data_IF_630662318610
#
_entry.id   IF_630662318610
#
_cell.length_a   1.000
_cell.length_b   1.000
_cell.length_c   1.000
_cell.angle_alpha   90.00
_cell.angle_beta   90.00
_cell.angle_gamma   90.00
#
_symmetry.space_group_name_H-M   'P 1'
#
loop_
_entity.id
_entity.type
_entity.pdbx_description
1 polymer ?
#
# COMPACT_ATOMS: atom_id res chain seq x y z
N UNK A 1 1.94 13.72 -15.97
CA UNK A 1 1.74 13.68 -17.24
C UNK A 1 0.78 15.13 -17.19
N UNK A 2 -0.25 15.27 -16.69
CA UNK A 2 -0.97 16.86 -16.57
C UNK A 2 -0.46 18.05 -16.74
N UNK A 3 0.68 18.17 -15.88
CA UNK A 3 1.53 19.25 -15.89
C UNK A 3 2.90 19.37 -16.72
N UNK A 4 2.49 18.32 -17.90
CA UNK A 4 3.66 18.97 -19.09
C UNK A 4 5.21 18.72 -18.80
N UNK A 5 5.68 18.16 -17.61
CA UNK A 5 7.02 17.47 -17.44
C UNK A 5 7.29 16.44 -18.19
N UNK A 6 6.29 15.17 -18.12
CA UNK A 6 7.15 13.86 -18.77
C UNK A 6 5.87 13.64 -19.07
N UNK A 7 6.58 12.73 -20.51
CA UNK A 7 5.09 11.91 -21.45
C UNK A 7 4.62 10.95 -20.84
N UNK A 8 3.58 10.28 -21.27
CA UNK A 8 2.60 9.36 -20.70
C UNK A 8 3.44 8.21 -20.76
N UNK A 9 4.40 7.78 -21.48
CA UNK A 9 5.44 6.81 -21.83
C UNK A 9 6.20 6.49 -21.04
N UNK A 10 7.05 8.25 -20.68
CA UNK A 10 7.60 8.22 -19.19
C UNK A 10 7.79 7.56 -18.26
N UNK A 11 6.03 8.35 -17.91
CA UNK A 11 5.78 8.42 -16.57
C UNK A 11 5.14 6.82 -16.16
N UNK A 12 5.01 6.16 -17.65
CA UNK A 12 4.68 4.50 -17.60
C UNK A 12 6.33 3.81 -16.77
N UNK A 13 6.86 4.14 -17.62
CA UNK A 13 7.98 3.15 -17.48
C UNK A 13 8.76 3.59 -16.25
N UNK A 14 9.06 5.16 -15.84
CA UNK A 14 9.02 5.12 -14.44
C UNK A 14 8.27 4.40 -13.11
N UNK A 15 7.05 4.54 -13.47
CA UNK A 15 5.85 3.43 -12.98
C UNK A 15 6.27 2.02 -12.85
N UNK A 16 6.42 1.56 -14.15
CA UNK A 16 6.64 0.15 -14.11
C UNK A 16 8.00 -0.19 -13.83
N UNK A 17 9.13 0.24 -14.10
CA UNK A 17 10.31 0.13 -13.44
C UNK A 17 10.91 0.57 -12.02
N UNK A 18 10.57 1.69 -11.88
CA UNK A 18 11.15 2.40 -10.84
C UNK A 18 9.78 2.05 -9.59
N UNK A 19 8.89 1.71 -9.76
CA UNK A 19 7.29 1.35 -8.65
C UNK A 19 7.81 -0.51 -8.34
N UNK A 20 7.77 -1.51 -9.65
CA UNK A 20 8.08 -2.49 -9.16
C UNK A 20 9.18 -3.35 -8.91
N UNK A 21 10.27 -2.17 -9.28
CA UNK A 21 12.04 -2.51 -8.45
C UNK A 21 12.02 -1.76 -6.79
N UNK A 22 11.11 -1.19 -6.45
CA UNK A 22 11.30 -0.74 -5.37
C UNK A 22 10.29 -1.62 -4.19
N UNK A 23 8.89 -2.26 -5.10
CA UNK A 23 8.13 -3.01 -4.61
C UNK A 23 8.64 -4.50 -3.96
N UNK A 24 10.00 -4.83 -5.33
CA UNK A 24 10.75 -6.08 -4.68
C UNK A 24 11.44 -5.85 -3.82
N UNK A 25 12.37 -4.62 -4.19
CA UNK A 25 13.60 -4.26 -2.81
C UNK A 25 12.90 -4.31 -1.84
N UNK A 26 11.62 -3.39 -1.40
CA UNK A 26 10.71 -3.55 -0.17
C UNK A 26 10.04 -4.75 0.31
N UNK A 27 9.72 -5.69 -0.60
CA UNK A 27 9.56 -6.84 0.11
C UNK A 27 10.72 -7.64 0.78
N UNK A 28 11.98 -7.64 -0.04
CA UNK A 28 13.13 -8.35 0.74
C UNK A 28 13.35 -7.13 2.16
N UNK A 29 13.80 -6.14 2.23
CA UNK A 29 13.91 -4.78 3.13
C UNK A 29 13.38 -5.29 4.24
N UNK A 30 11.64 -5.45 3.63
CA UNK A 30 10.12 -6.09 4.81
C UNK A 30 10.51 -7.26 5.52
N UNK A 31 11.09 -8.14 4.80
CA UNK A 31 11.06 -9.89 5.44
C UNK A 31 12.40 -9.45 6.33
N UNK A 32 13.49 -8.65 5.77
CA UNK A 32 14.31 -8.78 6.77
C UNK A 32 14.25 -7.69 8.37
N UNK A 33 13.31 -7.18 7.87
CA UNK A 33 12.81 -6.01 9.28
C UNK A 33 12.13 -7.19 9.75
N UNK A 34 10.64 -7.74 9.82
CA UNK A 34 10.57 -8.52 10.52
C UNK A 34 10.52 -9.71 11.16
N UNK A 35 11.92 -10.24 10.70
CA UNK A 35 12.50 -10.48 11.20
C UNK A 35 13.79 -9.85 12.91
N UNK A 36 13.76 -8.78 13.36
CA UNK A 36 14.37 -7.90 14.08
C UNK A 36 13.14 -6.85 14.64
N UNK A 37 12.04 -6.82 14.26
CA UNK A 37 10.58 -5.98 15.10
C UNK A 37 9.69 -6.55 14.70
N UNK A 38 9.22 -6.06 15.57
CA UNK A 38 7.36 -6.54 15.76
C UNK A 38 6.97 -6.64 14.93
N UNK A 39 5.95 -7.49 14.20
CA UNK A 39 5.37 -7.06 13.23
C UNK A 39 4.05 -6.36 12.98
N UNK A 40 3.53 -5.99 14.46
CA UNK A 40 2.14 -5.15 14.97
C UNK A 40 2.90 -3.64 14.62
N UNK A 41 4.02 -3.30 15.14
CA UNK A 41 4.74 -1.96 15.35
C UNK A 41 4.91 -1.60 13.65
N UNK A 42 5.84 -2.63 12.74
CA UNK A 42 5.74 -2.61 11.45
C UNK A 42 4.47 -2.30 10.98
N UNK A 43 3.77 -2.87 10.89
CA UNK A 43 2.17 -2.52 10.30
C UNK A 43 2.01 -1.14 10.19
N UNK A 44 1.95 -0.53 11.59
CA UNK A 44 1.55 0.25 12.33
C UNK A 44 2.20 1.64 11.79
N UNK A 45 3.48 1.81 11.42
CA UNK A 45 4.03 2.92 10.92
C UNK A 45 4.66 2.45 9.06
N UNK A 46 4.29 1.46 8.87
CA UNK A 46 4.01 1.57 7.50
C UNK A 46 2.37 1.83 7.06
N UNK A 47 1.66 1.68 7.81
CA UNK A 47 0.56 2.68 7.36
C UNK A 47 0.00 3.90 7.65
N UNK A 48 1.15 4.49 8.68
CA UNK A 48 1.16 5.84 8.75
C UNK A 48 1.83 6.52 7.77
N UNK A 49 2.94 6.00 7.17
CA UNK A 49 3.84 6.03 6.19
C UNK A 49 2.65 6.58 4.79
N UNK A 50 2.18 5.34 4.26
CA UNK A 50 1.43 5.50 3.39
C UNK A 50 0.61 6.78 3.25
N UNK A 51 -0.41 6.29 4.37
CA UNK A 51 -1.62 7.44 4.57
C UNK A 51 -0.84 9.07 4.44
N UNK A 52 0.38 9.13 5.13
CA UNK A 52 1.20 10.55 5.32
C UNK A 52 1.11 10.98 3.20
N UNK A 53 2.11 9.65 2.61
CA UNK A 53 2.27 9.91 1.41
C UNK A 53 1.46 9.60 0.64
N UNK A 54 0.11 9.29 0.38
CA UNK A 54 -0.97 9.34 -0.49
C UNK A 54 -1.87 10.46 -0.39
N UNK A 55 -1.54 11.49 1.05
CA UNK A 55 -2.24 12.48 1.28
C UNK A 55 -1.49 13.54 0.55
N UNK A 56 0.14 13.78 0.28
CA UNK A 56 0.90 14.05 -0.57
C UNK A 56 0.74 14.15 -2.01
N UNK A 57 0.34 12.66 -2.24
CA UNK A 57 -0.11 12.35 -4.11
C UNK A 57 -1.83 13.06 -4.35
N UNK A 58 -2.58 13.27 -3.16
CA UNK A 58 -3.74 14.06 -4.21
C UNK A 58 -3.39 15.70 -3.54
N UNK A 59 -2.66 16.09 -2.79
CA UNK A 59 -2.35 17.33 -2.71
C UNK A 59 -1.51 17.90 -3.87
N UNK A 60 -1.22 17.13 -5.02
CA UNK A 60 -1.00 17.20 -6.59
C UNK A 60 0.66 18.28 -6.25
N UNK A 61 1.10 18.24 -6.07
CA UNK A 61 2.66 18.64 -5.82
C UNK A 61 3.79 18.65 -6.68
N UNK A 62 3.28 18.14 -8.07
CA UNK A 62 4.14 17.47 -9.36
C UNK A 62 5.02 16.76 -8.94
N UNK A 63 6.50 16.74 -8.83
CA UNK A 63 7.26 16.03 -8.11
C UNK A 63 7.75 15.27 -7.11
N UNK A 64 6.81 15.96 -6.23
CA UNK A 64 7.25 15.60 -4.92
C UNK A 64 6.00 14.25 -4.86
N UNK A 65 4.83 14.61 -5.51
CA UNK A 65 3.46 13.64 -5.72
C UNK A 65 4.26 12.30 -6.33
N UNK A 66 5.05 12.64 -6.99
CA UNK A 66 5.54 11.64 -8.22
C UNK A 66 6.56 10.19 -6.67
N UNK A 67 7.21 11.27 -6.16
CA UNK A 67 8.27 10.63 -5.05
C UNK A 67 7.26 10.17 -3.71
N UNK A 68 6.42 10.79 -3.85
CA UNK A 68 5.39 10.29 -2.02
C UNK A 68 5.38 8.71 -3.45
N UNK A 69 4.44 8.65 -4.36
CA UNK A 69 3.66 7.41 -4.94
C UNK A 69 4.55 6.82 -5.23
N UNK A 70 5.54 6.86 -5.53
CA UNK A 70 7.13 5.66 -5.12
C UNK A 70 7.34 4.96 -4.05
N UNK A 71 7.83 5.98 -3.07
CA UNK A 71 7.45 5.80 -1.44
C UNK A 71 6.21 4.79 -0.89
N UNK A 72 5.26 5.10 -1.66
CA UNK A 72 3.78 4.28 -1.43
C UNK A 72 4.02 2.44 -1.91
N UNK A 73 4.68 2.32 -2.77
CA UNK A 73 5.18 1.24 -3.44
C UNK A 73 6.01 0.27 -2.68
N UNK A 74 6.60 0.86 -2.31
CA UNK A 74 7.83 0.27 -0.80
C UNK A 74 7.15 0.15 0.38
N UNK A 75 6.01 0.99 1.02
CA UNK A 75 5.71 0.15 2.05
C UNK A 75 4.28 -0.05 1.84
N UNK A 76 3.61 -0.38 0.36
CA UNK A 76 3.06 -1.23 0.54
C UNK A 76 3.62 -2.70 0.64
N UNK A 77 4.47 -2.69 -0.52
CA UNK A 77 5.39 -4.05 -0.76
C UNK A 77 5.89 -4.62 0.68
N UNK A 78 6.08 -4.00 2.10
CA UNK A 78 6.35 -4.30 3.60
C UNK A 78 4.83 -4.75 4.39
N UNK A 79 3.29 -3.89 4.05
CA UNK A 79 2.48 -4.21 4.56
C UNK A 79 2.04 -5.39 4.50
N UNK A 80 1.69 -5.74 2.87
CA UNK A 80 1.11 -6.74 2.47
C UNK A 80 1.60 -8.74 3.43
N UNK A 81 3.08 -8.71 2.95
CA UNK A 81 3.00 -9.73 4.07
C UNK A 81 3.08 -9.78 5.63
N UNK A 82 2.97 -8.53 5.82
CA UNK A 82 3.23 -8.33 7.90
C UNK A 82 1.46 -8.68 7.89
N UNK A 83 0.50 -8.01 7.73
CA UNK A 83 -0.84 -8.58 7.81
C UNK A 83 -0.96 -9.87 7.41
N UNK A 84 -1.07 -10.56 6.18
CA UNK A 84 -0.81 -11.70 6.23
C UNK A 84 -0.53 -12.71 7.79
N UNK A 85 1.29 -12.13 7.50
CA UNK A 85 1.89 -13.21 8.90
C UNK A 85 1.06 -12.94 10.42
N UNK A 86 0.20 -11.60 10.12
CA UNK A 86 -0.70 -11.43 11.60
C UNK A 86 -1.51 -12.39 12.00
N UNK A 87 -2.59 -11.61 10.55
CA UNK A 87 -3.61 -12.65 10.56
C UNK A 87 -3.74 -14.06 10.76
N UNK A 88 -2.62 -14.75 10.14
CA UNK A 88 -2.47 -16.00 10.29
C UNK A 88 -2.24 -16.75 11.89
N UNK A 89 -1.73 -15.66 12.57
CA UNK A 89 -0.69 -15.94 14.00
C UNK A 89 -2.01 -16.19 15.10
N UNK A 90 -1.76 -16.99 15.28
CA UNK A 90 -2.53 -18.28 16.74
C UNK A 90 -3.67 -19.30 16.17
N UNK A 91 -3.63 -19.45 14.68
CA UNK A 91 -4.87 -20.20 14.06
C UNK A 91 -4.70 -21.46 14.16
N UNK A 92 -3.62 -21.94 14.45
CA UNK A 92 -3.23 -23.43 14.47
C UNK A 92 -3.52 -24.17 13.42
N UNK A 93 -4.89 -25.31 13.68
CA UNK A 93 -5.12 -25.98 12.33
C UNK A 93 -6.01 -25.07 11.51
N UNK A 94 -6.64 -23.95 11.99
CA UNK A 94 -7.48 -23.30 11.08
C UNK A 94 -6.08 -22.97 9.93
N UNK A 95 -5.37 -22.67 10.22
CA UNK A 95 -4.37 -21.75 9.24
C UNK A 95 -4.39 -21.77 8.04
N UNK A 96 -4.80 -23.05 7.30
CA UNK A 96 -4.67 -23.86 6.01
C UNK A 96 -5.95 -23.13 5.54
N UNK A 97 -6.98 -22.88 5.84
CA UNK A 97 -8.71 -22.50 5.81
C UNK A 97 -8.36 -20.78 5.05
N UNK A 98 -7.88 -19.90 6.80
CA UNK A 98 -7.37 -18.93 6.58
C UNK A 98 -6.53 -18.98 5.66
N UNK A 99 -5.50 -18.84 5.36
CA UNK A 99 -4.44 -18.53 4.37
C UNK A 99 -5.14 -18.37 2.44
N UNK A 100 -5.96 -19.74 2.82
CA UNK A 100 -6.73 -19.98 1.55
C UNK A 100 -7.97 -18.20 1.24
N UNK A 101 -8.15 -18.14 2.44
CA UNK A 101 -9.22 -16.68 2.08
C UNK A 101 -8.39 -15.94 1.70
N UNK A 102 -7.39 -15.22 2.97
CA UNK A 102 -6.17 -14.75 2.42
C UNK A 102 -5.75 -13.98 1.20
N UNK A 103 -5.46 -15.31 0.52
CA UNK A 103 -4.98 -15.51 -0.99
C UNK A 103 -5.95 -15.01 -1.92
N UNK A 104 -7.50 -15.21 -1.38
CA UNK A 104 -8.11 -14.13 -2.46
C UNK A 104 -8.25 -13.06 -2.47
N UNK A 105 -7.82 -12.04 -1.77
CA UNK A 105 -7.56 -11.09 -1.06
C UNK A 105 -7.21 -10.08 -2.37
N UNK A 106 -6.13 -10.76 -3.30
CA UNK A 106 -5.74 -9.91 -4.18
C UNK A 106 -7.09 -9.60 -5.49
N UNK A 107 -7.93 -10.48 -5.64
CA UNK A 107 -9.24 -10.00 -6.03
C UNK A 107 -9.71 -8.96 -5.87
N UNK A 108 -9.73 -8.55 -4.20
CA UNK A 108 -10.18 -7.32 -4.17
C UNK A 108 -9.77 -6.06 -4.51
N UNK A 109 -8.22 -6.53 -4.69
CA UNK A 109 -7.01 -5.64 -5.20
C UNK A 109 -7.81 -4.89 -7.00
N UNK A 110 -8.29 -6.01 -7.89
CA UNK A 110 -8.93 -5.72 -8.89
C UNK A 110 -10.21 -4.95 -9.06
N UNK A 111 -10.63 -4.52 -8.18
CA UNK A 111 -11.58 -3.75 -7.58
C UNK A 111 -11.51 -1.64 -7.82
N UNK A 112 -10.03 -1.97 -6.45
CA UNK A 112 -9.94 -0.41 -7.04
C UNK A 112 -9.10 0.44 -8.39
N UNK A 113 -8.61 -0.32 -9.39
CA UNK A 113 -8.35 0.56 -10.51
C UNK A 113 -9.64 1.11 -10.87
N UNK A 114 -11.05 -0.32 -10.66
CA UNK A 114 -11.79 0.20 -11.71
C UNK A 114 -12.56 1.03 -10.94
N UNK A 115 -12.54 1.44 -9.80
CA UNK A 115 -12.95 2.23 -9.25
C UNK A 115 -12.23 3.70 -8.89
N UNK A 116 -10.90 3.52 -8.88
CA UNK A 116 -10.09 4.52 -9.10
C UNK A 116 -10.00 5.33 -10.73
N UNK A 117 -10.26 4.66 -11.65
CA UNK A 117 -10.62 4.55 -13.33
C UNK A 117 -12.19 5.91 -12.60
N UNK A 118 -13.18 5.28 -12.52
CA UNK A 118 -14.88 6.01 -12.34
C UNK A 118 -14.64 7.64 -11.57
N UNK A 119 -13.13 7.18 -10.44
CA UNK A 119 -13.12 8.44 -9.89
C UNK A 119 -12.75 9.96 -10.41
N UNK A 120 -11.09 8.75 -11.25
CA UNK A 120 -10.73 9.56 -12.37
C UNK A 120 -11.77 10.42 -13.86
N UNK A 121 -12.20 9.48 -14.55
CA UNK A 121 -13.95 10.30 -15.24
C UNK A 121 -14.36 11.26 -14.90
N UNK A 122 -15.24 11.09 -13.63
CA UNK A 122 -15.57 12.03 -12.86
C UNK A 122 -15.29 13.39 -12.13
N UNK A 123 -13.51 13.40 -12.08
CA UNK A 123 -13.34 14.18 -11.39
C UNK A 123 -11.62 14.13 -11.76
N UNK A 124 -10.71 14.91 -11.53
CA UNK A 124 -9.67 15.18 -11.62
C UNK A 124 -8.49 13.50 -11.19
N UNK A 125 -7.64 13.19 -11.94
CA UNK A 125 -6.68 11.76 -11.81
C UNK A 125 -6.12 12.03 -10.63
N UNK A 126 -6.00 13.30 -9.89
CA UNK A 126 -5.43 13.20 -8.21
C UNK A 126 -6.30 12.55 -7.96
N UNK A 127 -7.68 13.21 -7.41
CA UNK A 127 -8.29 12.49 -6.30
C UNK A 127 -9.22 11.07 -6.75
N UNK A 128 -8.80 10.39 -7.66
CA UNK A 128 -8.93 8.76 -7.81
C UNK A 128 -8.28 8.16 -6.60
N UNK A 129 -6.75 9.20 -6.06
CA UNK A 129 -6.40 8.52 -5.38
C UNK A 129 -6.84 8.45 -4.01
N UNK A 130 -7.85 9.11 -3.58
CA UNK A 130 -8.80 8.88 -2.33
C UNK A 130 -9.36 7.34 -2.11
N UNK A 131 -9.59 6.42 -3.02
CA UNK A 131 -10.01 4.94 -3.27
C UNK A 131 -8.71 4.25 -2.08
N UNK A 132 -7.74 4.31 -2.65
CA UNK A 132 -6.40 3.76 -1.91
C UNK A 132 -6.26 4.37 -0.59
N UNK A 133 -6.47 5.98 -0.17
CA UNK A 133 -6.60 6.39 0.93
C UNK A 133 -7.35 5.78 1.62
N UNK A 134 -8.70 5.77 1.21
CA UNK A 134 -9.81 5.14 2.32
C UNK A 134 -9.09 3.63 3.09
N UNK A 135 -8.72 2.61 1.43
CA UNK A 135 -7.90 1.71 2.05
C UNK A 135 -7.36 1.62 3.07
N UNK A 136 -5.93 2.31 2.75
CA UNK A 136 -4.69 2.68 4.13
C UNK A 136 -5.31 3.09 5.56
N UNK A 137 -6.39 3.84 5.39
CA UNK A 137 -7.23 4.34 6.73
C UNK A 137 -7.48 2.86 7.55
N UNK A 138 -8.21 2.25 6.52
CA UNK A 138 -8.69 1.07 7.70
C UNK A 138 -7.67 0.03 8.19
N UNK A 139 -6.58 0.02 7.15
CA UNK A 139 -5.23 -0.81 7.59
C UNK A 139 -5.18 0.11 8.41
N UNK A 140 -4.64 1.53 8.92
CA UNK A 140 -4.07 2.05 9.97
C UNK A 140 -4.95 1.78 11.39
N UNK A 141 -6.23 1.85 11.08
CA UNK A 141 -7.47 1.14 12.11
C UNK A 141 -6.85 0.17 13.03
N UNK A 142 -7.39 -0.65 11.92
CA UNK A 142 -6.51 -2.17 12.33
C UNK A 142 -5.12 -2.23 12.82
N UNK A 143 -4.34 -1.44 12.18
CA UNK A 143 -2.74 -2.12 12.90
C UNK A 143 -2.93 -1.27 14.55
N UNK A 144 -3.27 -0.03 14.42
CA UNK A 144 -3.68 0.90 15.63
C UNK A 144 -4.65 -0.09 17.06
N UNK A 145 -5.69 -0.70 16.57
CA UNK A 145 -6.17 -1.74 17.21
C UNK A 145 -5.69 -3.15 17.65
N UNK A 146 -4.35 -3.46 16.75
CA UNK A 146 -3.68 -4.43 17.10
C UNK A 146 -2.77 -4.28 18.49
N UNK A 147 -1.87 -3.41 18.19
CA UNK A 147 -0.98 -2.89 18.71
C UNK A 147 -1.86 -2.37 19.88
N UNK A 148 -2.84 -1.79 20.72
CA UNK A 148 -3.29 -1.59 21.83
C UNK A 148 -3.46 -2.68 22.70
N UNK A 149 -4.20 -3.58 21.85
CA UNK A 149 -4.23 -5.13 22.54
C UNK A 149 -2.88 -5.61 23.20
N UNK A 150 -1.71 -5.69 22.24
CA UNK A 150 -0.78 -6.67 22.81
C UNK A 150 0.33 -5.56 23.98
N UNK A 151 -0.35 -4.47 24.46
CA UNK A 151 0.67 -3.55 25.66
C UNK A 151 -0.09 -3.71 26.74
#
# INVERSE_FOLDING_TARGET
VEQGWMTARQASLVLSFGGLSLFMAGRFVGSWIMSRVRAEKLLFWCAVGTVSMTLLVIADLGMVSLIALLCCYAFEAIMFPTVFALALRGLGSHTKRASSFLMMSPVGGAVGPVLMGLVGDCADMHWAFIVPFAGYVVVWFYARHIMIQKN
#
